data_IF_992276812048
#
_entry.id   IF_992276812048
#
_cell.length_a   1.000
_cell.length_b   1.000
_cell.length_c   1.000
_cell.angle_alpha   90.00
_cell.angle_beta   90.00
_cell.angle_gamma   90.00
#
_symmetry.space_group_name_H-M   'P 1'
#
loop_
_entity.id
_entity.type
_entity.pdbx_description
1 polymer ?
#
# COMPACT_ATOMS: atom_id res chain seq x y z
N UNK A 1 -4.34 -9.42 -3.65
CA UNK A 1 -4.35 -9.06 -2.14
C UNK A 1 -5.88 -8.51 -1.28
N UNK A 2 -6.26 -8.92 -0.30
CA UNK A 2 -6.99 -8.65 0.05
C UNK A 2 -7.30 -8.36 1.95
N UNK A 3 -7.94 -8.00 2.49
CA UNK A 3 -7.78 -7.70 3.87
C UNK A 3 -8.85 -6.92 4.20
N UNK A 4 -8.70 -6.32 5.32
CA UNK A 4 -9.96 -5.28 5.74
C UNK A 4 -8.76 -4.44 7.10
N UNK A 5 -9.44 -3.32 6.83
CA UNK A 5 -8.78 -2.26 7.99
C UNK A 5 -9.96 -1.87 9.00
N UNK A 6 -9.68 -1.89 10.37
CA UNK A 6 -10.50 -1.32 11.32
C UNK A 6 -10.28 -0.48 12.25
N UNK A 7 -11.51 0.50 12.26
CA UNK A 7 -11.19 1.88 12.68
C UNK A 7 -10.66 1.57 14.81
N UNK A 8 -10.80 2.72 15.49
CA UNK A 8 -10.30 2.38 16.77
C UNK A 8 -11.63 1.55 17.59
N UNK A 9 -13.04 1.82 16.65
CA UNK A 9 -14.08 2.08 17.46
C UNK A 9 -14.24 0.60 16.80
N UNK A 10 -13.27 -0.71 16.79
CA UNK A 10 -13.47 -2.11 16.35
C UNK A 10 -14.25 -1.94 14.91
N UNK A 11 -14.77 -1.22 14.29
CA UNK A 11 -15.54 -1.29 12.99
C UNK A 11 -15.09 -1.25 11.92
N UNK A 12 -15.18 -2.06 10.44
CA UNK A 12 -15.38 -2.10 9.15
C UNK A 12 -14.62 -0.46 8.99
N UNK A 13 -13.47 -0.30 8.56
CA UNK A 13 -12.88 1.21 8.19
C UNK A 13 -12.99 0.78 6.36
N UNK A 14 -12.12 -0.24 5.90
CA UNK A 14 -12.72 -0.41 4.73
C UNK A 14 -11.93 -1.90 4.45
N UNK A 15 -12.58 -2.32 3.20
CA UNK A 15 -12.59 -3.86 2.67
C UNK A 15 -11.30 -3.75 1.49
N UNK A 16 -10.70 -4.32 1.50
CA UNK A 16 -9.75 -5.11 0.09
C UNK A 16 -9.94 -6.38 -0.36
N UNK A 17 -10.11 -6.28 -1.74
CA UNK A 17 -10.02 -7.44 -2.43
C UNK A 17 -9.52 -7.02 -4.23
N UNK A 18 -8.11 -7.37 -4.33
CA UNK A 18 -7.47 -6.60 -5.72
C UNK A 18 -6.48 -7.58 -6.07
N UNK A 19 -6.75 -7.86 -7.50
CA UNK A 19 -5.93 -8.59 -7.74
C UNK A 19 -4.98 -7.91 -9.42
N UNK A 20 -3.60 -8.68 -9.27
CA UNK A 20 -2.71 -8.12 -10.06
C UNK A 20 -2.25 -9.34 -10.95
N UNK A 21 -1.93 -8.74 -12.67
CA UNK A 21 -1.34 -10.27 -13.29
C UNK A 21 -0.15 -8.81 -14.12
N UNK A 22 1.22 -9.55 -14.47
CA UNK A 22 2.71 -9.27 -14.11
C UNK A 22 2.62 -7.68 -13.75
N UNK A 23 2.51 -7.31 -12.58
CA UNK A 23 2.37 -6.56 -11.76
C UNK A 23 1.50 -5.26 -12.23
N UNK A 24 0.86 -5.52 -12.89
CA UNK A 24 -0.23 -4.43 -13.52
C UNK A 24 -1.71 -4.78 -12.78
N UNK A 25 -2.40 -3.92 -12.25
CA UNK A 25 -3.67 -4.02 -11.99
C UNK A 25 -4.52 -5.06 -12.76
N UNK A 26 -5.23 -5.75 -12.57
CA UNK A 26 -6.37 -6.53 -12.99
C UNK A 26 -8.00 -5.68 -12.65
N UNK A 27 -7.78 -6.72 -11.37
CA UNK A 27 -9.75 -6.45 -11.11
C UNK A 27 -9.27 -6.04 -9.74
N UNK A 28 -10.13 -5.12 -9.37
CA UNK A 28 -10.17 -5.14 -8.06
C UNK A 28 -12.08 -4.53 -7.44
N UNK A 29 -12.22 -5.08 -6.07
CA UNK A 29 -13.63 -4.53 -5.76
C UNK A 29 -13.49 -3.35 -5.10
N UNK A 30 -14.62 -2.49 -5.51
CA UNK A 30 -14.73 -0.89 -5.09
C UNK A 30 -15.12 -0.99 -4.01
N UNK A 31 -14.77 0.13 -3.00
CA UNK A 31 -14.98 0.66 -1.82
C UNK A 31 -16.47 0.32 -1.10
N UNK A 32 -17.63 0.51 -2.15
CA UNK A 32 -18.64 0.09 -2.07
C UNK A 32 -19.04 -1.37 -1.62
N UNK A 33 -17.65 -2.49 -1.95
CA UNK A 33 -18.05 -3.90 -1.32
C UNK A 33 -18.95 -4.62 -1.99
N UNK A 34 -19.55 -3.95 -3.35
CA UNK A 34 -20.93 -4.20 -4.06
C UNK A 34 -20.09 -4.42 -6.01
N UNK A 35 -19.50 -3.51 -6.31
CA UNK A 35 -19.10 -3.25 -7.55
C UNK A 35 -17.07 -3.54 -7.59
N UNK A 36 -17.13 -3.80 -9.05
CA UNK A 36 -15.94 -4.20 -9.43
C UNK A 36 -14.86 -3.14 -10.37
N UNK A 37 -13.56 -3.01 -10.25
CA UNK A 37 -12.92 -2.30 -11.18
C UNK A 37 -12.24 -3.21 -12.03
N UNK A 38 -12.55 -3.00 -12.89
CA UNK A 38 -11.31 -3.97 -14.46
C UNK A 38 -10.72 -3.62 -15.18
N UNK A 39 -9.31 -3.48 -14.93
CA UNK A 39 -8.27 -3.32 -15.45
C UNK A 39 -8.63 -3.37 -17.15
N UNK A 40 -8.66 -3.97 -17.71
CA UNK A 40 -8.68 -3.98 -19.01
C UNK A 40 -9.68 -4.95 -19.55
N UNK A 41 -10.03 -5.33 -21.33
CA UNK A 41 -10.66 -6.55 -21.44
C UNK A 41 -10.73 -8.06 -21.19
N UNK A 42 -9.50 -7.99 -20.78
CA UNK A 42 -9.07 -9.61 -19.75
C UNK A 42 -10.02 -9.94 -18.47
N UNK A 43 -9.60 -8.80 -17.73
CA UNK A 43 -10.18 -8.59 -16.37
C UNK A 43 -11.66 -8.48 -16.44
N UNK A 44 -12.65 -7.58 -17.73
CA UNK A 44 -13.80 -7.53 -18.15
C UNK A 44 -14.46 -9.27 -17.81
N UNK A 45 -13.91 -9.83 -18.44
CA UNK A 45 -14.46 -11.24 -18.59
C UNK A 45 -14.50 -11.81 -17.07
N UNK A 46 -13.58 -11.80 -16.43
CA UNK A 46 -13.25 -11.89 -14.95
C UNK A 46 -14.54 -11.55 -13.87
N UNK A 47 -14.67 -9.95 -14.34
CA UNK A 47 -15.68 -8.80 -13.85
C UNK A 47 -17.18 -10.27 -13.42
N UNK A 48 -17.36 -10.10 -15.39
CA UNK A 48 -18.94 -10.65 -15.12
C UNK A 48 -19.07 -12.34 -14.82
N UNK A 49 -18.24 -12.78 -14.78
CA UNK A 49 -18.16 -14.84 -13.94
C UNK A 49 -18.78 -14.51 -12.49
N UNK A 50 -17.76 -12.82 -11.65
CA UNK A 50 -18.20 -12.50 -10.59
C UNK A 50 -19.46 -11.85 -9.95
N UNK A 51 -19.85 -11.32 -11.03
CA UNK A 51 -21.14 -10.52 -10.47
C UNK A 51 -21.90 -11.66 -11.14
N UNK A 52 -21.77 -12.36 -12.06
CA UNK A 52 -22.90 -13.74 -11.85
C UNK A 52 -23.16 -14.77 -11.23
N UNK A 53 -21.87 -14.66 -10.25
CA UNK A 53 -22.00 -15.73 -9.09
C UNK A 53 -21.77 -14.43 -7.49
N UNK A 54 -22.13 -13.62 -7.62
CA UNK A 54 -22.26 -12.63 -6.24
C UNK A 54 -21.21 -12.83 -5.68
N UNK A 55 -20.02 -13.07 -6.45
CA UNK A 55 -18.78 -13.06 -5.65
C UNK A 55 -18.67 -12.07 -4.73
N UNK A 56 -19.36 -10.70 -4.81
CA UNK A 56 -18.95 -9.44 -3.96
C UNK A 56 -19.52 -9.44 -3.24
N UNK A 57 -20.99 -10.39 -2.83
CA UNK A 57 -21.43 -10.63 -1.65
C UNK A 57 -21.20 -11.55 -0.25
N UNK A 58 -20.53 -12.53 -1.01
CA UNK A 58 -20.07 -13.44 -0.24
C UNK A 58 -18.24 -12.68 0.10
N UNK A 59 -17.45 -11.81 -0.56
CA UNK A 59 -16.23 -11.36 -0.04
C UNK A 59 -16.85 -9.92 0.92
N UNK A 60 -17.87 -9.58 0.94
CA UNK A 60 -18.39 -8.35 1.63
C UNK A 60 -19.01 -9.22 3.13
N UNK A 61 -19.33 -10.00 2.99
CA UNK A 61 -19.56 -11.05 4.47
C UNK A 61 -18.48 -11.45 5.22
N UNK A 62 -17.74 -11.64 4.54
CA UNK A 62 -16.24 -12.15 4.84
C UNK A 62 -15.58 -10.73 5.63
N UNK A 63 -15.48 -9.82 4.74
CA UNK A 63 -14.90 -8.67 5.04
C UNK A 63 -15.36 -7.82 6.02
N UNK A 64 -16.66 -7.67 6.44
CA UNK A 64 -17.44 -7.01 7.65
C UNK A 64 -17.42 -8.07 8.40
N UNK A 65 -17.50 -9.32 8.77
CA UNK A 65 -17.13 -10.10 9.62
C UNK A 65 -16.25 -10.98 10.00
N UNK A 66 -15.81 -12.10 9.48
CA UNK A 66 -14.42 -13.24 10.00
C UNK A 66 -13.24 -12.14 9.81
N UNK A 67 -13.15 -11.15 8.94
CA UNK A 67 -12.02 -10.39 8.68
C UNK A 67 -11.75 -9.17 9.75
N UNK A 68 -12.83 -8.63 10.25
CA UNK A 68 -12.29 -7.80 11.37
C UNK A 68 -12.21 -8.46 12.66
N UNK A 69 -13.29 -9.88 13.00
CA UNK A 69 -13.05 -10.50 14.13
C UNK A 69 -11.81 -11.14 14.42
N UNK A 70 -10.84 -11.73 13.31
CA UNK A 70 -9.59 -12.20 13.30
C UNK A 70 -8.83 -11.24 13.69
N UNK A 71 -8.99 -9.93 12.97
CA UNK A 71 -7.69 -8.57 13.03
C UNK A 71 -7.98 -8.17 14.61
N UNK A 72 -9.36 -7.96 15.32
CA UNK A 72 -9.72 -8.00 16.30
C UNK A 72 -8.89 -8.67 18.00
N UNK A 73 -9.42 -10.01 17.68
CA UNK A 73 -8.78 -10.72 18.10
C UNK A 73 -7.45 -10.79 18.22
N UNK A 74 -6.78 -10.73 16.87
CA UNK A 74 -5.05 -10.68 16.87
C UNK A 74 -4.32 -9.33 17.74
N UNK A 75 -4.89 -8.23 17.58
CA UNK A 75 -4.86 -7.02 18.20
C UNK A 75 -5.24 -7.10 19.83
N UNK A 76 -5.58 -7.86 19.93
CA UNK A 76 -5.84 -8.15 21.68
C UNK A 76 -4.41 -9.13 22.38
N UNK A 77 -4.41 -10.48 21.53
CA UNK A 77 -3.15 -11.29 21.59
C UNK A 77 -1.50 -10.53 21.29
N UNK A 78 -1.99 -9.70 20.61
CA UNK A 78 -0.24 -9.22 20.07
C UNK A 78 0.11 -7.46 21.08
N UNK A 79 -1.72 -7.12 21.69
CA UNK A 79 -1.03 -5.88 22.63
C UNK A 79 0.35 -5.42 22.35
N UNK A 80 1.07 -6.30 22.96
CA UNK A 80 2.60 -6.07 23.57
C UNK A 80 3.35 -5.07 22.58
N UNK A 81 3.12 -5.69 21.22
CA UNK A 81 3.66 -5.38 20.12
C UNK A 81 3.16 -4.64 18.85
N UNK A 82 2.15 -5.02 18.89
CA UNK A 82 1.14 -4.68 17.52
C UNK A 82 0.42 -3.24 17.81
N UNK A 83 0.36 -3.01 19.29
CA UNK A 83 -0.28 -1.32 19.62
C UNK A 83 0.79 -0.71 20.03
N UNK A 84 2.45 -1.18 20.15
CA UNK A 84 3.64 0.12 19.94
C UNK A 84 3.24 0.66 18.93
N UNK A 85 3.39 2.07 19.03
CA UNK A 85 3.74 3.12 18.27
C UNK A 85 5.20 3.19 18.67
N UNK A 86 5.85 3.04 17.71
CA UNK A 86 7.15 3.72 17.86
C UNK A 86 7.60 5.09 17.90
N UNK A 87 8.17 5.34 19.08
CA UNK A 87 8.79 7.10 18.92
C UNK A 87 9.73 7.30 18.31
N UNK A 88 9.51 8.21 17.03
CA UNK A 88 10.39 8.43 16.34
C UNK A 88 10.68 10.09 16.93
N UNK A 89 12.34 9.88 17.45
CA UNK A 89 12.45 10.83 18.20
C UNK A 89 12.99 12.23 17.74
N UNK A 90 11.97 13.76 18.37
CA UNK A 90 12.16 14.81 17.43
C UNK A 90 13.43 15.21 16.94
N UNK A 91 13.83 15.63 15.77
CA UNK A 91 14.82 15.50 15.23
C UNK A 91 15.02 14.60 14.23
N UNK A 92 14.74 13.07 14.47
CA UNK A 92 15.39 11.97 13.63
C UNK A 92 14.82 12.28 12.36
N UNK A 93 15.65 12.94 11.17
CA UNK A 93 14.94 12.36 9.86
C UNK A 93 14.84 10.86 9.39
N UNK A 94 13.76 10.54 9.11
CA UNK A 94 13.58 9.16 8.26
C UNK A 94 14.29 8.91 7.71
N UNK A 95 15.56 8.02 7.73
CA UNK A 95 16.28 8.25 6.65
C UNK A 95 15.90 6.61 5.44
N UNK A 96 15.41 7.39 4.66
CA UNK A 96 14.97 6.71 3.23
C UNK A 96 16.38 5.21 3.19
N UNK A 97 15.53 4.06 3.84
CA UNK A 97 16.67 3.08 2.93
C UNK A 97 16.42 3.28 1.78
N UNK A 98 17.54 3.34 0.81
CA UNK A 98 18.09 3.41 -0.42
C UNK A 98 18.38 4.88 -0.50
N UNK A 99 18.65 5.70 -0.61
CA UNK A 99 18.87 6.79 -0.84
C UNK A 99 20.24 7.22 -0.55
N UNK A 100 21.09 7.32 -1.25
CA UNK A 100 22.23 8.41 -1.15
C UNK A 100 22.68 9.37 0.29
N UNK A 101 23.67 8.68 0.62
CA UNK A 101 23.86 9.93 1.71
C UNK A 101 24.24 11.50 1.11
N UNK A 102 23.30 12.26 1.73
CA UNK A 102 23.15 13.57 1.23
C UNK A 102 24.10 14.40 2.23
N UNK A 103 24.91 15.64 2.17
CA UNK A 103 25.42 16.40 2.73
C UNK A 103 24.76 17.75 2.32
N UNK A 104 24.23 18.70 2.93
CA UNK A 104 23.46 19.78 3.04
C UNK A 104 24.97 20.32 3.74
N UNK A 105 25.11 21.53 2.64
CA UNK A 105 26.09 22.71 2.72
C UNK A 105 25.16 23.98 2.07
N UNK A 106 26.15 24.87 3.05
CA UNK A 106 25.49 26.25 3.13
C UNK A 106 25.41 26.57 1.56
N UNK A 107 25.64 26.15 0.61
CA UNK A 107 25.17 25.97 -0.82
C UNK A 107 24.65 25.10 -1.82
N UNK A 108 23.56 24.66 -0.99
CA UNK A 108 22.86 23.53 -1.93
C UNK A 108 23.42 22.14 -1.29
N UNK A 109 22.15 20.96 -1.95
CA UNK A 109 22.36 20.16 -1.51
C UNK A 109 23.26 19.18 -2.72
N UNK A 110 24.22 18.22 -2.35
CA UNK A 110 24.85 17.52 -3.05
C UNK A 110 25.25 16.35 -3.09
N UNK A 111 24.06 16.01 -3.81
CA UNK A 111 24.22 14.24 -3.86
C UNK A 111 25.05 12.99 -4.81
N UNK A 112 25.70 12.39 -3.78
CA UNK A 112 26.28 11.59 -4.42
C UNK A 112 26.13 9.89 -4.51
N UNK A 113 26.03 9.82 -5.94
CA UNK A 113 25.38 8.47 -6.20
C UNK A 113 26.86 7.16 -5.77
N UNK A 114 26.50 5.65 -5.44
CA UNK A 114 27.36 5.50 -5.04
C UNK A 114 28.34 4.12 -6.38
N UNK A 115 27.53 4.07 -7.04
CA UNK A 115 27.97 4.01 -8.17
C UNK A 115 28.86 4.62 -9.61
N UNK A 116 28.72 5.89 -9.25
CA UNK A 116 29.81 6.44 -10.28
C UNK A 116 31.59 6.46 -9.67
N UNK A 117 31.83 5.77 -10.16
CA UNK A 117 34.02 6.15 -9.52
C UNK A 117 34.24 7.70 -10.42
N UNK A 118 35.51 8.23 -9.97
CA UNK A 118 35.70 9.13 -10.14
C UNK A 118 35.27 9.55 -11.95
N UNK A 119 35.08 10.88 -12.16
CA UNK A 119 35.04 11.18 -13.38
C UNK A 119 34.33 11.01 -14.56
N UNK A 120 32.87 11.69 -14.69
CA UNK A 120 32.07 12.27 -15.75
C UNK A 120 31.10 13.17 -15.26
N UNK A 121 31.04 14.60 -15.24
CA UNK A 121 29.71 15.32 -15.37
C UNK A 121 28.79 15.23 -16.70
N UNK A 122 27.53 14.50 -15.99
CA UNK A 122 26.52 14.76 -17.14
C UNK A 122 26.12 16.35 -17.29
N UNK A 123 25.95 16.51 -18.57
CA UNK A 123 25.38 17.79 -19.76
C UNK A 123 24.62 18.56 -18.76
N UNK A 124 24.70 19.31 -18.41
CA UNK A 124 23.46 20.32 -17.38
C UNK A 124 21.68 20.47 -18.60
N UNK A 125 20.79 19.88 -17.60
CA UNK A 125 19.92 20.17 -18.11
C UNK A 125 19.24 21.49 -17.23
N UNK A 126 19.54 22.32 -18.50
CA UNK A 126 18.73 23.89 -17.89
C UNK A 126 17.67 23.61 -18.15
N UNK A 127 16.50 24.13 -16.66
CA UNK A 127 15.05 24.01 -16.48
C UNK A 127 14.36 25.53 -17.94
N UNK A 128 13.70 25.11 -18.51
CA UNK A 128 12.94 25.66 -19.20
C UNK A 128 11.26 25.33 -18.36
#
# INVERSE_FOLDING_TARGET
MYGCEVGPDGRLLRGYEQYAYDGADYIALNEDLTSWTAADMAAQITKRKWEAAHWAERMRSYLEGLCVESLLMYLEKGKESLQRAGTVRPGAIPSPSGWGSYKETGQGVSVRHPSLGSGREPPGCQVR
#
